data_IF_180370686559
#
_entry.id   IF_180370686559
#
_cell.length_a   1.000
_cell.length_b   1.000
_cell.length_c   1.000
_cell.angle_alpha   90.00
_cell.angle_beta   90.00
_cell.angle_gamma   90.00
#
_symmetry.space_group_name_H-M   'P 1'
#
loop_
_entity.id
_entity.type
_entity.pdbx_description
1 polymer ?
#
# COMPACT_ATOMS: atom_id res chain seq x y z
N UNK A 1 -1.34 -6.57 -20.78
CA UNK A 1 -1.46 -5.13 -20.57
C UNK A 1 -1.52 -4.02 -21.13
N UNK A 2 -2.40 -3.44 -21.36
CA UNK A 2 -1.54 -1.82 -22.63
C UNK A 2 -1.49 -1.13 -22.21
N UNK A 3 -0.55 -0.05 -22.83
CA UNK A 3 -0.04 1.19 -22.56
C UNK A 3 -1.31 1.99 -21.28
N UNK A 4 -2.33 2.08 -21.78
CA UNK A 4 -3.51 2.51 -20.62
C UNK A 4 -3.15 2.36 -18.91
N UNK A 5 -3.19 1.07 -19.21
CA UNK A 5 -3.29 0.25 -18.13
C UNK A 5 -2.01 0.17 -17.34
N UNK A 6 -0.69 0.23 -17.93
CA UNK A 6 0.09 0.64 -17.86
C UNK A 6 0.52 1.81 -16.78
N UNK A 7 0.17 2.80 -17.61
CA UNK A 7 -0.33 4.40 -16.95
C UNK A 7 -1.06 4.35 -15.48
N UNK A 8 -2.06 4.02 -15.66
CA UNK A 8 -2.68 3.81 -14.58
C UNK A 8 -2.31 2.84 -13.14
N UNK A 9 -1.51 2.10 -13.51
CA UNK A 9 -0.78 1.20 -12.79
C UNK A 9 0.64 2.28 -11.81
N UNK A 10 1.21 2.87 -12.77
CA UNK A 10 2.72 3.62 -12.52
C UNK A 10 1.95 4.82 -11.59
N UNK A 11 1.36 5.43 -12.37
CA UNK A 11 0.14 6.85 -11.54
C UNK A 11 -0.17 6.23 -9.87
N UNK A 12 -1.63 5.12 -9.36
CA UNK A 12 -1.77 4.57 -8.62
C UNK A 12 -0.65 4.61 -7.64
N UNK A 13 0.47 3.23 -7.50
CA UNK A 13 1.11 2.50 -6.90
C UNK A 13 2.39 3.97 -6.60
N UNK A 14 2.86 4.57 -7.60
CA UNK A 14 4.03 5.41 -7.78
C UNK A 14 3.44 6.89 -6.99
N UNK A 15 2.32 7.45 -6.92
CA UNK A 15 1.88 8.28 -7.00
C UNK A 15 0.50 8.56 -6.52
N UNK A 16 0.08 7.11 -6.23
CA UNK A 16 -1.24 7.31 -4.88
C UNK A 16 -2.52 8.53 -5.61
N UNK A 17 -2.63 8.07 -7.01
CA UNK A 17 -3.37 8.97 -8.13
C UNK A 17 -5.05 7.99 -7.79
N UNK A 18 -5.85 8.21 -7.37
CA UNK A 18 -7.51 7.80 -6.93
C UNK A 18 -8.04 7.45 -7.82
N UNK A 19 -7.89 8.56 -9.17
CA UNK A 19 -8.48 8.42 -10.36
C UNK A 19 -7.86 7.32 -11.28
N UNK A 20 -7.20 7.02 -11.46
CA UNK A 20 -6.21 5.96 -11.58
C UNK A 20 -6.41 4.95 -11.10
N UNK A 21 -6.69 4.54 -9.66
CA UNK A 21 -7.00 3.18 -8.64
C UNK A 21 -8.31 3.05 -9.10
N UNK A 22 -9.26 4.32 -8.94
CA UNK A 22 -10.54 3.63 -9.26
C UNK A 22 -10.90 3.23 -11.21
N UNK A 23 -9.96 3.74 -11.66
CA UNK A 23 -10.14 3.19 -13.74
C UNK A 23 -9.46 1.77 -13.40
N UNK A 24 -8.97 1.31 -12.97
CA UNK A 24 -8.90 0.05 -12.38
C UNK A 24 -9.48 -0.69 -11.95
N UNK A 25 -9.60 -0.20 -10.39
CA UNK A 25 -11.02 -0.64 -9.94
C UNK A 25 -12.47 -1.48 -10.57
N UNK A 26 -12.34 -0.26 -11.54
CA UNK A 26 -13.91 -0.27 -12.37
C UNK A 26 -13.38 -1.50 -13.72
N UNK A 27 -12.58 -1.40 -14.09
CA UNK A 27 -11.56 -2.19 -15.29
C UNK A 27 -12.14 -3.58 -14.52
N UNK A 28 -11.71 -3.88 -13.68
CA UNK A 28 -11.11 -5.38 -13.30
C UNK A 28 -12.27 -5.89 -12.13
N UNK A 29 -13.74 -5.35 -12.73
CA UNK A 29 -15.06 -5.64 -12.01
C UNK A 29 -15.39 -5.15 -10.90
N UNK A 30 -14.82 -3.82 -10.45
CA UNK A 30 -14.84 -3.52 -8.88
C UNK A 30 -14.38 -4.70 -7.53
N UNK A 31 -15.30 -4.99 -6.61
CA UNK A 31 -15.16 -5.75 -5.46
C UNK A 31 -14.42 -7.20 -6.30
N UNK A 32 -15.27 -7.10 -7.15
CA UNK A 32 -14.25 -9.17 -7.96
C UNK A 32 -12.97 -8.64 -7.73
N UNK A 33 -12.37 -7.50 -7.57
CA UNK A 33 -10.73 -7.18 -7.96
C UNK A 33 -10.21 -7.49 -6.57
N UNK A 34 -10.90 -6.86 -5.66
CA UNK A 34 -10.30 -7.46 -4.02
C UNK A 34 -10.05 -8.81 -3.68
N UNK A 35 -11.40 -9.20 -4.08
CA UNK A 35 -11.73 -10.54 -3.72
C UNK A 35 -10.75 -11.88 -3.97
N UNK A 36 -10.38 -11.11 -5.36
CA UNK A 36 -8.90 -12.16 -5.81
C UNK A 36 -7.88 -11.96 -4.71
N UNK A 37 -7.87 -11.32 -3.70
CA UNK A 37 -6.42 -11.30 -3.12
C UNK A 37 -6.53 -12.55 -2.33
N UNK A 38 -7.39 -12.96 -2.20
CA UNK A 38 -8.01 -14.48 -1.38
C UNK A 38 -7.14 -15.72 -2.17
N UNK A 39 -7.23 -15.68 -3.55
CA UNK A 39 -7.26 -16.22 -4.26
C UNK A 39 -5.51 -16.61 -4.93
N UNK A 40 -5.09 -15.49 -5.03
CA UNK A 40 -3.65 -14.63 -5.42
C UNK A 40 -2.36 -15.01 -4.56
N UNK A 41 -3.32 -14.36 -2.94
CA UNK A 41 -2.13 -13.97 -1.80
C UNK A 41 -2.80 -14.40 -0.35
N UNK A 42 -3.93 -14.92 -0.55
CA UNK A 42 -4.53 -16.40 0.87
C UNK A 42 -4.88 -14.77 1.42
N UNK A 43 -5.40 -13.98 1.23
CA UNK A 43 -5.36 -13.06 2.04
C UNK A 43 -7.31 -12.82 1.72
N UNK A 44 -8.21 -12.48 2.88
CA UNK A 44 -9.54 -12.40 2.49
C UNK A 44 -9.60 -11.14 2.96
N UNK A 45 -10.08 -9.73 2.32
CA UNK A 45 -10.72 -8.56 2.89
C UNK A 45 -12.13 -8.64 2.93
N UNK A 46 -12.31 -7.64 3.78
CA UNK A 46 -13.80 -7.22 3.66
C UNK A 46 -14.22 -5.82 3.66
N UNK A 47 -15.19 -4.99 3.68
CA UNK A 47 -15.16 -3.85 2.83
C UNK A 47 -16.32 -3.49 3.97
N UNK A 48 -16.63 -2.22 4.29
CA UNK A 48 -17.74 -1.46 5.33
C UNK A 48 -18.66 -0.64 4.31
N UNK A 49 -18.42 -0.40 2.46
CA UNK A 49 -18.96 0.43 1.25
C UNK A 49 -19.13 -0.78 0.32
N UNK A 50 -19.41 -1.96 -0.02
CA UNK A 50 -19.68 -2.41 -1.02
C UNK A 50 -19.24 -1.60 -2.78
N UNK A 51 -18.78 -2.02 -3.64
CA UNK A 51 -18.53 -1.03 -4.67
C UNK A 51 -17.64 0.19 -4.38
N UNK A 52 -17.06 0.20 -3.68
CA UNK A 52 -15.82 1.22 -3.18
C UNK A 52 -14.41 0.74 -2.75
N UNK A 53 -13.58 0.84 -3.20
CA UNK A 53 -12.17 0.23 -2.96
C UNK A 53 -11.57 1.14 -1.74
N UNK A 54 -11.72 2.25 -1.46
CA UNK A 54 -11.10 3.02 -0.71
C UNK A 54 -11.77 2.70 1.25
N UNK A 55 -13.00 1.74 0.91
CA UNK A 55 -13.29 1.63 2.06
C UNK A 55 -12.97 0.03 2.68
N UNK A 56 -12.10 -0.66 2.26
CA UNK A 56 -12.01 -2.28 2.05
C UNK A 56 -10.59 -1.73 3.67
N UNK A 57 -11.38 -2.87 4.35
CA UNK A 57 -11.09 -3.07 5.61
C UNK A 57 -9.40 -4.23 5.62
N UNK A 58 -8.45 -3.92 5.90
CA UNK A 58 -7.30 -4.63 6.34
C UNK A 58 -6.56 -4.81 8.07
N UNK A 59 -6.11 -5.76 8.52
CA UNK A 59 -5.36 -5.60 9.60
C UNK A 59 -3.76 -5.46 9.03
N UNK A 60 -2.68 -5.09 9.99
CA UNK A 60 -1.09 -4.99 9.33
C UNK A 60 -0.52 -5.97 8.83
N UNK A 61 -0.74 -7.24 9.18
CA UNK A 61 -0.47 -8.48 9.36
C UNK A 61 -0.56 -9.24 7.63
N UNK A 62 -1.87 -8.59 7.27
CA UNK A 62 -2.50 -9.32 5.99
C UNK A 62 -2.08 -7.99 5.40
N UNK A 63 -2.01 -6.70 5.34
CA UNK A 63 -0.96 -5.70 4.61
C UNK A 63 0.18 -6.15 4.09
N UNK A 64 0.67 -6.81 5.08
CA UNK A 64 2.47 -6.91 5.41
C UNK A 64 2.64 -8.30 4.07
N UNK A 65 1.06 -9.01 4.18
CA UNK A 65 1.05 -10.25 3.29
C UNK A 65 1.16 -9.79 2.22
N UNK A 66 0.08 -9.29 1.51
CA UNK A 66 -0.50 -8.50 0.54
C UNK A 66 0.81 -7.93 -0.25
N UNK A 67 1.59 -7.04 0.25
CA UNK A 67 2.37 -6.59 -0.34
C UNK A 67 4.08 -7.58 -0.64
N UNK A 68 3.78 -8.59 0.24
CA UNK A 68 4.78 -9.62 0.07
C UNK A 68 4.71 -10.34 -1.27
N UNK A 69 3.25 -10.92 -1.25
CA UNK A 69 2.74 -11.78 -2.03
C UNK A 69 3.07 -10.96 -3.53
N UNK A 70 2.38 -9.63 -3.69
CA UNK A 70 2.85 -8.85 -4.96
C UNK A 70 4.29 -9.02 -5.01
N UNK A 71 5.24 -8.63 -4.69
CA UNK A 71 6.38 -8.51 -4.51
C UNK A 71 6.87 -9.62 -5.15
N UNK A 72 6.99 -10.84 -4.78
CA UNK A 72 7.00 -12.18 -5.13
C UNK A 72 6.33 -12.36 -6.18
N UNK A 73 5.36 -12.58 -6.95
CA UNK A 73 4.26 -12.66 -8.47
C UNK A 73 4.51 -11.79 -9.28
N UNK A 74 4.96 -10.05 -8.73
CA UNK A 74 4.94 -9.30 -9.94
C UNK A 74 5.88 -9.98 -10.77
N UNK A 75 7.30 -10.87 -10.92
CA UNK A 75 8.10 -11.41 -12.05
C UNK A 75 7.55 -12.12 -12.86
N UNK A 76 6.37 -12.92 -12.51
CA UNK A 76 5.40 -13.86 -13.47
C UNK A 76 4.25 -12.85 -14.32
N UNK A 77 4.15 -11.42 -13.98
CA UNK A 77 3.04 -10.68 -14.56
C UNK A 77 3.68 -9.95 -15.68
N UNK A 78 2.82 -9.65 -15.94
CA UNK A 78 3.18 -8.84 -17.88
C UNK A 78 3.54 -7.58 -17.32
N UNK A 79 4.48 -7.04 -16.88
CA UNK A 79 5.10 -5.40 -16.48
C UNK A 79 5.43 -5.43 -15.01
N UNK A 80 5.36 -6.67 -14.16
CA UNK A 80 5.82 -7.01 -12.92
C UNK A 80 7.36 -6.02 -12.65
N UNK A 81 8.75 -6.09 -13.55
CA UNK A 81 9.33 -5.25 -13.65
C UNK A 81 9.30 -3.56 -13.31
N UNK A 82 8.28 -3.37 -14.02
CA UNK A 82 8.12 -2.10 -13.74
C UNK A 82 6.84 -1.36 -12.96
N UNK A 83 6.27 -2.52 -12.21
CA UNK A 83 5.54 -2.24 -10.83
C UNK A 83 6.19 -2.51 -9.76
N UNK A 84 7.46 -3.28 -9.91
CA UNK A 84 8.29 -3.22 -8.91
C UNK A 84 9.14 -1.95 -8.66
N UNK A 85 9.56 -1.39 -9.65
CA UNK A 85 10.06 -0.18 -10.26
C UNK A 85 9.67 0.71 -9.45
N UNK A 86 8.16 0.75 -9.74
CA UNK A 86 7.14 1.99 -9.06
C UNK A 86 6.88 1.76 -7.81
N UNK A 87 6.69 0.43 -7.06
CA UNK A 87 6.72 0.46 -5.81
C UNK A 87 7.97 0.94 -5.09
N UNK A 88 9.34 0.53 -6.07
CA UNK A 88 10.73 1.22 -5.74
C UNK A 88 10.71 3.02 -5.43
N UNK A 89 9.99 3.59 -6.39
CA UNK A 89 10.04 4.84 -6.67
C UNK A 89 8.98 6.19 -6.18
N UNK A 90 8.08 5.67 -5.00
CA UNK A 90 6.88 6.66 -4.78
C UNK A 90 7.37 7.85 -4.47
N UNK A 91 6.66 8.70 -4.89
CA UNK A 91 7.00 10.39 -4.93
C UNK A 91 6.57 10.87 -3.33
N UNK A 92 7.48 12.04 -3.59
CA UNK A 92 7.37 12.13 -1.92
C UNK A 92 6.58 12.68 -1.03
N UNK A 93 4.98 12.64 -1.60
CA UNK A 93 3.98 12.48 -0.97
C UNK A 93 3.19 11.46 -0.41
N UNK A 94 3.75 10.92 -0.90
CA UNK A 94 3.46 9.16 -0.68
C UNK A 94 4.55 8.60 0.38
N UNK A 95 5.55 8.93 0.49
CA UNK A 95 6.76 8.53 1.27
C UNK A 95 6.26 8.48 3.05
N UNK A 96 6.45 7.16 3.42
CA UNK A 96 6.69 7.10 5.34
C UNK A 96 7.33 7.76 5.42
N UNK A 97 9.02 7.94 4.90
CA UNK A 97 10.50 8.23 4.89
C UNK A 97 11.10 6.63 5.90
N UNK A 98 10.21 5.54 6.04
CA UNK A 98 11.19 4.70 6.35
C UNK A 98 11.95 4.39 5.51
N UNK A 99 12.05 4.38 4.29
CA UNK A 99 12.67 3.74 2.91
C UNK A 99 14.28 3.87 3.00
N UNK A 100 14.65 4.86 3.17
CA UNK A 100 16.28 5.12 3.62
C UNK A 100 16.63 4.61 4.64
N UNK A 101 16.28 4.33 5.68
CA UNK A 101 17.09 3.12 6.68
C UNK A 101 17.34 1.73 6.24
N UNK A 102 16.17 1.20 5.13
CA UNK A 102 16.54 -0.48 4.39
C UNK A 102 17.30 -0.51 3.41
N UNK A 103 18.08 -1.44 3.40
CA UNK A 103 18.99 -1.75 2.50
C UNK A 103 18.35 -2.17 0.77
N UNK A 104 18.91 -2.03 -0.45
CA UNK A 104 18.43 -2.65 -1.65
C UNK A 104 17.04 -2.11 -2.01
N UNK A 105 16.80 -2.91 -2.84
CA UNK A 105 15.19 -2.15 -3.70
C UNK A 105 14.05 -2.54 -2.59
N UNK A 106 13.38 -1.84 -2.56
CA UNK A 106 12.28 -2.17 -1.26
C UNK A 106 10.41 -1.77 -2.26
N UNK A 107 10.06 -2.48 -2.04
CA UNK A 107 8.07 -2.57 -2.64
C UNK A 107 7.52 -1.22 -1.06
N UNK A 108 7.22 -0.33 -1.47
CA UNK A 108 6.52 0.68 -0.74
C UNK A 108 5.16 1.08 -1.33
N UNK A 109 4.15 0.84 -0.44
CA UNK A 109 3.12 1.29 -0.53
C UNK A 109 2.41 1.70 0.97
N UNK A 110 1.93 2.83 0.81
CA UNK A 110 0.98 3.79 2.19
C UNK A 110 -0.41 4.62 1.63
N UNK A 111 -0.60 4.65 2.51
CA UNK A 111 -1.67 5.59 2.36
C UNK A 111 -2.31 6.38 3.88
N UNK A 112 -3.39 7.45 3.36
CA UNK A 112 -3.67 8.42 4.64
C UNK A 112 -5.00 8.56 4.23
N UNK A 113 -6.00 8.65 5.24
CA UNK A 113 -7.26 9.75 5.03
C UNK A 113 -7.34 10.16 6.61
N UNK A 114 -8.01 11.22 6.19
CA UNK A 114 -8.92 12.24 7.37
C UNK A 114 -10.18 11.95 7.31
N UNK A 115 -11.26 11.14 8.19
CA UNK A 115 -12.44 10.51 8.91
C UNK A 115 -13.03 11.79 9.21
N UNK A 116 -12.50 13.22 9.31
CA UNK A 116 -13.01 14.33 9.65
C UNK A 116 -13.01 14.30 11.38
N UNK A 117 -14.44 14.43 12.30
CA UNK A 117 -13.71 14.22 13.63
C UNK A 117 -13.63 12.49 14.34
N UNK A 118 -13.86 11.65 13.35
CA UNK A 118 -12.88 10.31 13.84
C UNK A 118 -11.26 10.05 13.93
N UNK A 119 -10.89 11.15 13.40
CA UNK A 119 -9.46 11.71 12.72
C UNK A 119 -8.99 10.42 11.49
N UNK A 120 -7.76 10.65 11.50
CA UNK A 120 -6.44 10.44 10.76
C UNK A 120 -6.62 8.69 10.73
N UNK A 121 -6.47 8.02 9.70
CA UNK A 121 -6.05 6.65 9.45
C UNK A 121 -4.68 7.03 8.58
N UNK A 122 -3.58 6.35 8.92
CA UNK A 122 -1.89 6.69 8.13
C UNK A 122 -1.43 4.99 8.64
N UNK A 123 -1.23 4.19 7.43
CA UNK A 123 -0.44 3.31 7.00
C UNK A 123 0.65 3.34 6.37
N UNK A 124 1.85 2.46 6.73
CA UNK A 124 3.07 2.60 5.69
C UNK A 124 3.47 0.63 5.81
N UNK A 125 3.43 0.46 4.49
CA UNK A 125 3.72 -1.21 4.09
C UNK A 125 4.95 -1.06 2.99
N UNK A 126 5.83 -1.90 3.76
CA UNK A 126 7.11 -2.42 3.03
C UNK A 126 7.74 -3.61 3.21
N UNK A 127 7.95 -3.63 2.05
CA UNK A 127 8.84 -5.02 1.46
C UNK A 127 10.11 -5.16 1.32
N UNK A 128 11.19 -5.59 2.03
CA UNK A 128 12.75 -5.50 1.19
C UNK A 128 13.04 -6.77 1.54
N UNK A 129 14.04 -7.49 1.19
CA UNK A 129 14.47 -8.68 0.86
C UNK A 129 13.80 -9.76 0.93
N UNK A 130 13.60 -10.55 2.35
CA UNK A 130 12.92 -11.75 2.76
C UNK A 130 11.89 -10.79 4.14
N UNK A 131 12.08 -9.62 4.01
CA UNK A 131 11.49 -9.11 5.14
C UNK A 131 10.17 -8.35 4.52
N UNK A 132 8.94 -8.16 5.49
CA UNK A 132 7.77 -7.32 5.22
C UNK A 132 7.00 -6.98 6.59
N UNK A 133 7.01 -5.09 6.32
CA UNK A 133 6.52 -4.57 7.72
C UNK A 133 5.00 -4.16 7.02
N UNK A 134 4.44 -3.59 8.03
CA UNK A 134 3.22 -2.63 8.02
C UNK A 134 3.00 -2.15 9.22
N UNK A 135 2.92 -0.33 9.32
CA UNK A 135 2.00 0.12 10.68
C UNK A 135 0.75 0.63 9.98
N UNK A 136 -0.25 0.37 10.44
CA UNK A 136 -1.43 0.60 10.88
C UNK A 136 -1.62 1.72 11.96
N UNK A 137 -2.05 3.03 12.00
CA UNK A 137 -2.23 3.58 13.00
C UNK A 137 -3.51 4.92 12.74
N UNK A 138 -4.11 5.11 13.92
CA UNK A 138 -5.16 5.71 13.93
C UNK A 138 -5.54 6.69 14.83
N UNK A 139 -6.17 7.70 14.92
CA UNK A 139 -5.17 8.98 15.65
C UNK A 139 -6.17 10.47 15.74
N UNK A 140 -6.36 11.26 16.65
CA UNK A 140 -7.51 12.77 16.19
C UNK A 140 -6.58 13.20 15.53
N UNK A 141 -7.58 14.12 14.49
CA UNK A 141 -7.30 14.80 13.72
C UNK A 141 -6.57 16.09 13.94
N UNK A 142 -6.65 16.50 15.42
CA UNK A 142 -5.45 17.52 15.43
C UNK A 142 -4.17 17.44 15.79
N UNK A 143 -3.49 16.29 15.45
CA UNK A 143 -2.43 15.79 14.99
C UNK A 143 -1.61 16.10 13.79
N UNK A 144 -2.68 15.93 13.04
CA UNK A 144 -1.96 16.19 11.27
C UNK A 144 -1.56 14.94 10.81
N UNK A 145 -1.35 14.79 9.66
CA UNK A 145 -1.20 13.12 8.70
C UNK A 145 0.63 13.21 9.17
N UNK A 146 1.33 14.21 9.32
CA UNK A 146 2.75 14.35 9.92
C UNK A 146 3.23 13.01 10.85
N UNK A 147 2.07 13.26 11.98
CA UNK A 147 2.31 12.57 13.17
C UNK A 147 2.19 10.79 13.04
N UNK A 148 1.64 10.90 11.49
CA UNK A 148 0.94 9.35 11.30
C UNK A 148 2.54 9.19 10.54
N UNK A 149 3.36 9.69 10.19
CA UNK A 149 4.31 9.34 9.11
C UNK A 149 5.77 9.11 10.30
N UNK A 150 5.78 10.23 11.25
CA UNK A 150 6.64 10.40 12.35
C UNK A 150 6.56 8.38 13.00
N UNK A 151 5.03 8.44 13.55
CA UNK A 151 4.75 6.82 14.00
C UNK A 151 4.76 5.16 13.39
N UNK A 152 4.71 5.33 11.46
CA UNK A 152 5.62 4.82 10.81
C UNK A 152 7.25 4.56 11.10
N UNK A 153 7.71 5.80 11.06
CA UNK A 153 9.33 5.42 11.18
C UNK A 153 9.92 5.14 12.57
N UNK A 154 9.17 5.91 13.67
CA UNK A 154 9.24 5.45 15.06
C UNK A 154 9.22 3.39 15.41
N UNK A 155 8.40 3.45 14.52
CA UNK A 155 7.99 1.84 14.75
C UNK A 155 8.72 0.98 14.31
N UNK A 156 9.05 1.56 12.59
CA UNK A 156 9.89 0.72 11.74
C UNK A 156 11.15 0.52 12.66
N UNK A 157 11.77 2.04 13.03
CA UNK A 157 12.93 1.75 13.80
C UNK A 157 13.26 0.70 14.91
N UNK A 158 12.38 1.00 15.58
CA UNK A 158 12.20 0.12 16.75
C UNK A 158 12.39 -1.26 16.45
N UNK A 159 11.52 -1.66 15.43
CA UNK A 159 11.54 -3.74 14.65
C UNK A 159 12.69 -3.73 14.47
N UNK A 160 13.47 -3.08 13.44
CA UNK A 160 14.47 -2.69 12.69
C UNK A 160 15.96 -3.13 13.82
N UNK A 161 16.14 -2.61 15.02
CA UNK A 161 16.80 -2.49 16.02
C UNK A 161 16.59 -3.52 16.76
N UNK A 162 15.89 -4.51 16.75
CA UNK A 162 15.26 -5.41 17.49
C UNK A 162 15.72 -7.09 16.61
N UNK A 163 15.85 -6.82 15.53
CA UNK A 163 16.17 -7.76 14.94
C UNK A 163 17.65 -8.17 14.50
#
# INVERSE_FOLDING_TARGET
>A
MTAAQRADISAAVRASDDDAAERLYRALGRDASTARLDEECGVEVSTSRPGWWSYTQIAALDAARILACVRDRAPEWPGGDALLADLDAVTPDGRSGVRPALPGVVAEKNGWTLHGAAGWNVHCVLVWADRALAVLTTYPAERGVEYGWAVCRDVAGDVLSAS
#
